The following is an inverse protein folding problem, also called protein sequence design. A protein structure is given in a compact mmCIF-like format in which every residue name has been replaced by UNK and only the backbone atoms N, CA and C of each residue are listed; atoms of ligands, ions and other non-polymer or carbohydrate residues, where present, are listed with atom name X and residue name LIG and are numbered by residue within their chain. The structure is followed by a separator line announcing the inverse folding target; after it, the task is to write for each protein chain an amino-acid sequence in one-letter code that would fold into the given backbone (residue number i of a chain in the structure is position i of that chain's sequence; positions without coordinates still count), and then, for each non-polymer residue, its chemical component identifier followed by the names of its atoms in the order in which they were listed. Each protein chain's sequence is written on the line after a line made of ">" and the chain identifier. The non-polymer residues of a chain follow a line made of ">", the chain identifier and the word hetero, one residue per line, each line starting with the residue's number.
data_IF_861802942134
#
_entry.id   IF_861802942134
#
_cell.length_a   1.000
_cell.length_b   1.000
_cell.length_c   1.000
_cell.angle_alpha   90.00
_cell.angle_beta   90.00
_cell.angle_gamma   90.00
#
_symmetry.space_group_name_H-M   'P 1'
#
loop_
_entity.id
_entity.type
_entity.pdbx_description
1 polymer ?
#
# COMPACT_ATOMS: atom_id res chain seq x y z
N UNK A 1 -16.99 9.94 -11.31
CA UNK A 1 -18.02 9.03 -11.37
C UNK A 1 -18.16 8.56 -10.24
N UNK A 2 -19.45 7.88 -9.94
CA UNK A 2 -20.31 7.63 -9.14
C UNK A 2 -20.36 6.05 -9.32
N UNK A 3 -20.44 5.15 -8.20
CA UNK A 3 -20.47 3.75 -8.38
C UNK A 3 -22.05 3.31 -7.09
N UNK A 4 -22.79 3.14 -7.46
CA UNK A 4 -24.11 2.65 -7.17
C UNK A 4 -23.95 1.19 -7.21
N UNK A 5 -24.08 0.80 -5.89
CA UNK A 5 -24.18 -0.76 -5.32
C UNK A 5 -25.34 -0.72 -4.61
N UNK A 6 -26.07 -2.24 -5.48
CA UNK A 6 -27.30 -2.62 -4.91
C UNK A 6 -27.06 -3.61 -4.07
N UNK A 7 -27.48 -3.84 -2.42
CA UNK A 7 -27.17 -4.70 -1.72
C UNK A 7 -27.28 -6.42 -2.56
N UNK A 8 -26.70 -7.60 -1.86
CA UNK A 8 -26.21 -8.91 -2.54
C UNK A 8 -25.15 -9.46 -1.96
N UNK A 9 -25.28 -10.37 -1.76
CA UNK A 9 -24.10 -11.07 -1.33
C UNK A 9 -23.39 -11.88 -2.29
N UNK A 10 -21.94 -11.56 -2.41
CA UNK A 10 -21.06 -12.18 -3.29
C UNK A 10 -20.39 -13.96 -3.08
N UNK A 11 -20.41 -14.37 -3.95
CA UNK A 11 -19.97 -15.58 -4.04
C UNK A 11 -19.14 -16.09 -5.11
N UNK A 12 -18.74 -17.44 -5.30
CA UNK A 12 -17.38 -17.72 -6.24
C UNK A 12 -15.78 -17.33 -5.80
N UNK A 13 -15.21 -17.41 -7.19
CA UNK A 13 -13.85 -17.43 -6.82
C UNK A 13 -12.87 -16.03 -7.20
N UNK A 14 -11.90 -15.26 -6.90
CA UNK A 14 -11.28 -14.81 -7.57
C UNK A 14 -10.05 -15.62 -7.69
N UNK A 15 -10.07 -16.04 -9.43
CA UNK A 15 -9.48 -16.87 -9.69
C UNK A 15 -7.61 -16.38 -9.71
N UNK A 16 -7.64 -14.94 -9.57
CA UNK A 16 -6.16 -14.63 -9.18
C UNK A 16 -6.10 -12.80 -8.53
N UNK A 17 -6.05 -13.28 -7.14
CA UNK A 17 -6.10 -11.43 -7.00
C UNK A 17 -4.48 -10.75 -7.79
N UNK A 18 -4.72 -9.22 -7.66
CA UNK A 18 -4.34 -8.45 -8.63
C UNK A 18 -2.68 -8.44 -7.60
N UNK A 19 -1.42 -7.80 -8.28
CA UNK A 19 -0.14 -7.87 -7.88
C UNK A 19 -0.02 -6.81 -6.72
N UNK A 20 0.73 -7.40 -5.52
CA UNK A 20 0.83 -6.40 -4.55
C UNK A 20 1.63 -5.09 -5.02
N UNK A 21 0.98 -3.99 -5.08
CA UNK A 21 1.53 -2.90 -5.57
C UNK A 21 2.74 -2.57 -4.51
N UNK A 22 2.89 -2.61 -2.97
CA UNK A 22 3.84 -2.43 -2.14
C UNK A 22 5.33 -3.41 -2.84
N UNK A 23 5.09 -4.01 -3.17
CA UNK A 23 6.19 -5.30 -3.64
C UNK A 23 6.51 -5.31 -5.05
N UNK A 24 5.88 -4.87 -5.79
CA UNK A 24 5.73 -4.00 -7.26
C UNK A 24 6.45 -2.64 -7.42
N UNK A 25 6.38 -2.13 -6.23
CA UNK A 25 7.41 -0.42 -6.17
C UNK A 25 8.50 -0.71 -6.51
N UNK A 26 8.86 -1.96 -4.70
CA UNK A 26 10.04 -2.44 -4.91
C UNK A 26 10.54 -3.00 -6.10
N UNK A 27 9.99 -4.26 -6.55
CA UNK A 27 10.87 -5.22 -7.88
C UNK A 27 11.05 -4.14 -9.10
N UNK A 28 9.76 -3.01 -9.20
CA UNK A 28 10.65 -1.84 -10.18
C UNK A 28 11.62 -1.67 -10.15
N UNK A 29 11.81 -0.99 -9.14
CA UNK A 29 13.07 0.19 -8.61
C UNK A 29 14.34 -0.88 -8.63
N UNK A 30 14.10 -2.36 -7.75
CA UNK A 30 15.94 -3.16 -7.82
C UNK A 30 15.92 -3.47 -9.25
N UNK A 31 15.18 -3.71 -10.03
CA UNK A 31 15.19 -3.79 -11.18
C UNK A 31 15.84 -3.17 -12.21
N UNK A 32 15.17 -1.98 -12.12
CA UNK A 32 15.92 -0.49 -12.88
C UNK A 32 17.03 -0.31 -12.30
N UNK A 33 17.67 -0.32 -10.96
CA UNK A 33 18.99 -0.30 -10.69
C UNK A 33 19.59 -1.08 -10.63
N UNK A 34 19.47 -3.07 -11.27
CA UNK A 34 20.29 -4.08 -11.55
C UNK A 34 21.10 -3.91 -12.37
N UNK A 35 22.72 -4.42 -12.47
CA UNK A 35 23.24 -5.07 -13.66
C UNK A 35 22.95 -5.71 -14.31
N UNK A 36 21.84 -5.72 -15.19
CA UNK A 36 21.51 -6.99 -16.10
C UNK A 36 19.76 -6.71 -16.24
N UNK A 37 19.19 -7.25 -17.60
CA UNK A 37 17.72 -7.42 -17.55
C UNK A 37 17.14 -8.20 -16.05
N UNK A 38 15.70 -7.68 -16.57
CA UNK A 38 15.07 -8.51 -15.32
C UNK A 38 13.55 -9.15 -16.05
N UNK A 39 13.28 -10.13 -16.07
CA UNK A 39 12.04 -10.58 -16.34
C UNK A 39 10.94 -10.02 -14.97
N UNK A 40 9.98 -9.57 -15.36
CA UNK A 40 9.24 -8.90 -14.04
C UNK A 40 7.71 -9.95 -14.63
N UNK A 41 7.04 -10.95 -13.70
CA UNK A 41 6.22 -11.61 -14.02
C UNK A 41 5.19 -10.97 -12.73
N UNK A 42 3.91 -11.06 -13.22
CA UNK A 42 2.40 -10.76 -12.18
C UNK A 42 2.37 -9.95 -12.27
N UNK A 43 2.58 -8.27 -12.92
CA UNK A 43 2.52 -6.93 -12.30
C UNK A 43 0.88 -6.28 -12.99
N UNK A 44 0.33 -6.12 -12.50
CA UNK A 44 -0.86 -4.99 -12.41
C UNK A 44 -0.87 -3.99 -12.69
N UNK A 45 -0.49 -3.21 -14.04
CA UNK A 45 -0.45 -2.01 -13.30
C UNK A 45 -1.54 -0.91 -12.63
N UNK A 46 -1.43 -0.62 -11.60
CA UNK A 46 -2.26 0.69 -11.05
C UNK A 46 -1.51 2.32 -11.65
N UNK A 47 -2.68 3.19 -11.17
CA UNK A 47 -2.18 4.44 -11.21
C UNK A 47 -0.79 4.65 -10.60
N UNK A 48 -0.57 4.17 -9.13
CA UNK A 48 0.87 4.61 -8.27
C UNK A 48 2.01 3.34 -8.92
N UNK A 49 1.95 2.51 -9.57
CA UNK A 49 2.95 1.29 -10.06
C UNK A 49 3.16 1.92 -11.11
N UNK A 50 2.05 2.93 -12.57
CA UNK A 50 2.08 3.15 -13.58
C UNK A 50 3.33 4.57 -13.44
N UNK A 51 3.17 5.09 -12.16
CA UNK A 51 3.69 6.94 -11.76
C UNK A 51 5.33 6.04 -11.52
N UNK A 52 5.65 4.58 -10.85
CA UNK A 52 6.94 4.29 -10.50
C UNK A 52 7.81 4.37 -12.13
N UNK A 53 7.18 3.26 -12.87
CA UNK A 53 7.62 3.29 -13.90
C UNK A 53 7.90 4.25 -15.15
N UNK A 54 7.13 4.82 -14.89
CA UNK A 54 7.08 6.43 -15.91
C UNK A 54 8.62 7.70 -15.34
N UNK A 55 8.48 7.19 -13.95
CA UNK A 55 9.95 8.16 -13.42
C UNK A 55 10.98 7.15 -13.45
N UNK A 56 11.40 5.80 -13.59
CA UNK A 56 12.37 5.03 -13.77
C UNK A 56 12.55 5.20 -15.02
N UNK A 57 11.90 4.88 -15.69
CA UNK A 57 11.85 5.53 -16.90
C UNK A 57 12.44 7.01 -17.74
N UNK A 58 11.96 8.14 -17.13
CA UNK A 58 12.62 9.29 -17.28
C UNK A 58 13.77 9.08 -16.69
N UNK A 59 14.35 8.38 -15.57
CA UNK A 59 15.83 8.04 -15.11
C UNK A 59 16.72 7.29 -16.37
N UNK A 60 16.05 6.49 -17.24
CA UNK A 60 17.01 5.70 -17.81
C UNK A 60 16.37 4.66 -18.31
N UNK A 61 15.54 3.85 -17.35
CA UNK A 61 15.04 2.42 -17.41
C UNK A 61 14.59 2.53 -18.77
N UNK A 62 14.28 1.37 -18.92
CA UNK A 62 13.33 0.55 -19.92
C UNK A 62 12.52 -0.46 -19.99
N UNK A 63 11.10 -0.13 -20.24
CA UNK A 63 10.38 -1.43 -20.38
C UNK A 63 9.59 -1.91 -20.71
N UNK A 64 9.67 -2.94 -21.57
CA UNK A 64 9.12 -3.96 -22.44
C UNK A 64 7.81 -4.69 -22.40
N UNK A 65 7.05 -4.98 -22.70
CA UNK A 65 6.00 -5.90 -22.95
C UNK A 65 7.05 -7.08 -23.32
N UNK A 66 6.25 -8.51 -22.79
CA UNK A 66 6.80 -9.55 -22.77
C UNK A 66 5.84 -10.68 -22.53
N UNK A 67 4.87 -10.76 -23.51
CA UNK A 67 3.61 -12.01 -22.98
C UNK A 67 2.92 -11.10 -22.05
N UNK A 68 2.35 -11.30 -20.61
CA UNK A 68 2.29 -11.10 -19.76
C UNK A 68 3.32 -10.67 -18.64
N UNK A 69 4.36 -10.56 -18.89
CA UNK A 69 5.40 -9.77 -17.98
C UNK A 69 6.33 -8.87 -18.75
N UNK A 70 7.28 -7.82 -17.90
CA UNK A 70 7.65 -6.96 -18.56
C UNK A 70 9.39 -7.20 -18.26
N UNK A 71 10.01 -7.34 -19.22
CA UNK A 71 11.71 -7.20 -19.51
C UNK A 71 11.87 -5.85 -18.84
N UNK A 72 12.37 -5.55 -17.68
CA UNK A 72 13.24 -4.35 -17.34
C UNK A 72 14.76 -4.51 -17.74
N UNK A 73 14.76 -3.24 -18.36
CA UNK A 73 16.50 -2.83 -19.09
C UNK A 73 17.15 -1.37 -18.09
N UNK A 74 17.40 -2.16 -17.52
CA UNK A 74 18.63 -0.73 -16.52
C UNK A 74 18.87 0.37 -17.44
N UNK A 75 18.87 1.10 -17.30
CA UNK A 75 19.53 2.43 -17.96
C UNK A 75 19.96 3.84 -17.09
N UNK A 76 20.43 4.92 -17.47
CA UNK A 76 21.18 6.25 -16.49
C UNK A 76 21.06 6.92 -17.81
N UNK A 77 19.91 8.44 -17.22
CA UNK A 77 19.79 9.18 -18.03
C UNK A 77 20.80 10.20 -17.44
N UNK A 78 21.37 11.36 -18.66
CA UNK A 78 22.36 12.67 -17.73
C UNK A 78 21.41 13.71 -18.44
N UNK A 79 21.89 14.42 -17.07
CA UNK A 79 21.10 15.73 -17.05
C UNK A 79 19.91 15.36 -16.09
N UNK A 80 19.24 16.91 -16.27
CA UNK A 80 17.65 16.88 -15.11
C UNK A 80 16.45 15.87 -15.83
N UNK A 81 16.16 15.25 -14.55
CA UNK A 81 15.09 14.38 -15.06
C UNK A 81 13.58 15.04 -14.19
N UNK A 82 12.44 14.89 -14.81
CA UNK A 82 10.78 15.35 -14.59
C UNK A 82 10.61 14.11 -13.97
N UNK A 83 9.92 14.27 -12.92
CA UNK A 83 9.23 13.13 -12.04
C UNK A 83 8.15 13.53 -11.90
N UNK A 84 6.95 12.72 -12.17
CA UNK A 84 5.29 13.43 -12.00
C UNK A 84 4.85 11.91 -11.18
N UNK A 85 4.86 11.96 -10.00
CA UNK A 85 4.09 10.61 -9.05
C UNK A 85 2.94 10.87 -8.77
N UNK A 86 1.95 11.60 -9.70
CA UNK A 86 1.09 11.35 -9.62
C UNK A 86 0.41 11.90 -8.10
N UNK A 87 -0.69 11.02 -7.25
CA UNK A 87 -0.43 10.91 -5.83
C UNK A 87 0.18 9.53 -4.93
N UNK A 88 0.83 9.21 -5.27
CA UNK A 88 1.86 7.86 -4.75
C UNK A 88 2.58 8.60 -4.45
N UNK A 89 2.37 8.27 -2.63
CA UNK A 89 2.94 8.48 -1.79
C UNK A 89 4.70 7.73 -1.79
N UNK A 90 4.36 6.14 -2.49
CA UNK A 90 5.39 5.42 -2.50
C UNK A 90 6.68 5.92 -3.67
N UNK A 91 5.86 6.31 -4.65
CA UNK A 91 6.72 7.14 -5.97
C UNK A 91 7.60 7.70 -5.48
N UNK A 92 7.24 9.22 -4.67
CA UNK A 92 8.03 10.09 -4.18
C UNK A 92 9.15 9.61 -3.39
N UNK A 93 8.72 8.56 -2.52
CA UNK A 93 9.61 8.82 -1.12
C UNK A 93 10.52 7.87 -1.58
N UNK A 94 10.71 7.06 -2.48
CA UNK A 94 11.59 5.92 -3.04
C UNK A 94 12.12 6.79 -4.42
N UNK A 95 12.17 7.45 -4.93
CA UNK A 95 12.29 8.01 -5.97
C UNK A 95 13.10 9.29 -5.48
N UNK A 96 12.96 9.84 -4.56
CA UNK A 96 13.50 10.86 -4.06
C UNK A 96 14.79 10.81 -3.57
N UNK A 97 15.15 9.51 -2.32
CA UNK A 97 16.29 9.30 -2.13
C UNK A 97 17.07 8.19 -3.40
N UNK A 98 16.46 8.02 -4.30
CA UNK A 98 17.25 7.51 -5.57
C UNK A 98 17.99 8.05 -6.03
N UNK A 99 17.15 9.37 -6.58
CA UNK A 99 17.66 10.33 -7.29
C UNK A 99 19.12 10.61 -6.74
N UNK A 100 18.88 11.28 -5.36
CA UNK A 100 19.96 11.94 -4.74
C UNK A 100 21.45 11.28 -4.75
N UNK A 101 21.05 9.57 -4.08
CA UNK A 101 22.28 8.81 -4.26
C UNK A 101 22.72 8.55 -5.91
N UNK A 102 22.15 8.56 -6.89
CA UNK A 102 22.68 8.53 -8.28
C UNK A 102 23.63 9.88 -8.18
N UNK A 103 22.96 11.48 -7.71
CA UNK A 103 23.59 12.60 -8.04
C UNK A 103 22.67 12.65 -9.30
N UNK A 104 21.50 12.93 -9.79
CA UNK A 104 21.03 13.53 -10.51
C UNK A 104 19.67 14.42 -10.10
N UNK A 105 20.21 15.31 -10.79
CA UNK A 105 19.38 16.47 -10.87
C UNK A 105 18.00 16.33 -10.90
N UNK A 106 16.66 16.45 -10.23
CA UNK A 106 15.24 15.82 -10.50
C UNK A 106 14.39 17.45 -10.00
N UNK A 107 13.10 17.25 -10.61
CA UNK A 107 12.12 17.72 -10.16
C UNK A 107 10.96 16.98 -10.52
N UNK A 108 10.79 16.73 -8.99
CA UNK A 108 9.56 16.14 -8.51
C UNK A 108 8.13 16.43 -8.19
N UNK A 109 7.08 16.13 -9.29
CA UNK A 109 5.96 16.70 -8.80
C UNK A 109 5.03 16.01 -8.44
N UNK A 110 3.66 16.12 -8.14
CA UNK A 110 2.32 15.55 -7.90
C UNK A 110 1.19 16.23 -7.67
N UNK A 111 -0.08 15.78 -6.91
CA UNK A 111 -1.19 15.97 -7.22
C UNK A 111 -1.99 15.51 -5.86
N UNK A 112 -3.09 15.87 -6.14
CA UNK A 112 -4.39 15.78 -4.82
C UNK A 112 -3.37 16.34 -3.34
N UNK A 113 -3.70 15.48 -2.26
CA UNK A 113 -2.29 15.82 -1.08
C UNK A 113 -0.92 15.49 -1.03
N UNK A 114 -0.55 15.04 -1.97
CA UNK A 114 0.89 14.15 -2.14
C UNK A 114 1.92 15.65 -1.39
N UNK A 115 1.53 16.82 -1.68
CA UNK A 115 2.54 17.91 -1.80
C UNK A 115 2.91 18.20 0.21
N UNK A 116 1.27 17.96 0.70
CA UNK A 116 1.01 17.96 2.11
C UNK A 116 0.90 16.96 3.22
N UNK A 117 1.76 15.92 2.50
CA UNK A 117 2.11 14.66 3.42
C UNK A 117 3.63 14.70 3.42
N UNK A 118 3.44 13.95 4.86
CA UNK A 118 4.96 14.44 5.85
C UNK A 118 6.40 13.91 4.32
N UNK A 119 7.37 14.92 4.44
CA UNK A 119 8.72 14.67 4.02
C UNK A 119 9.78 14.52 5.51
N UNK A 120 9.60 14.91 6.35
CA UNK A 120 10.15 15.31 7.24
C UNK A 120 10.17 13.77 8.34
N UNK A 121 10.71 13.43 8.46
CA UNK A 121 12.82 13.98 8.98
C UNK A 121 13.40 13.89 7.40
N UNK A 122 12.63 12.94 6.61
CA UNK A 122 13.30 12.28 5.57
C UNK A 122 14.66 13.08 4.76
N UNK A 123 14.05 14.52 4.62
CA UNK A 123 14.57 15.83 3.59
C UNK A 123 15.36 16.18 4.21
N UNK A 124 15.27 16.26 5.90
CA UNK A 124 16.55 16.67 6.53
C UNK A 124 17.50 15.62 6.91
N UNK A 125 17.15 14.81 6.81
CA UNK A 125 18.03 13.61 6.78
C UNK A 125 19.01 13.32 5.44
N UNK A 126 18.30 14.04 4.29
CA UNK A 126 18.80 13.70 3.10
C UNK A 126 19.86 15.02 2.91
N UNK A 127 19.41 16.37 3.61
CA UNK A 127 20.13 17.55 3.18
C UNK A 127 21.41 17.37 3.95
N UNK A 128 21.37 16.89 5.10
CA UNK A 128 22.61 16.56 6.05
C UNK A 128 23.69 15.73 5.00
N UNK A 129 23.31 14.60 4.46
CA UNK A 129 24.61 14.13 3.77
C UNK A 129 24.60 14.04 2.50
N UNK A 130 24.25 15.20 1.82
CA UNK A 130 24.33 15.78 0.97
C UNK A 130 23.53 16.45 -0.19
N UNK A 131 22.54 15.99 0.03
CA UNK A 131 21.39 16.31 -1.26
C UNK A 131 21.16 18.20 -0.59
N UNK A 132 20.70 18.60 -1.79
CA UNK A 132 19.91 19.51 -1.76
C UNK A 132 18.34 19.78 -1.82
N UNK A 133 17.69 19.90 -1.21
CA UNK A 133 16.38 20.31 -1.58
C UNK A 133 15.44 21.77 -1.65
N UNK A 134 14.05 21.43 -2.52
CA UNK A 134 13.48 23.04 -2.41
C UNK A 134 12.57 22.60 -0.93
N UNK A 135 12.04 23.67 -1.21
CA UNK A 135 11.11 24.24 -0.07
C UNK A 135 10.09 23.06 0.18
N UNK A 136 10.21 22.28 1.48
CA UNK A 136 8.88 21.48 1.40
C UNK A 136 7.52 21.68 1.27
N UNK A 137 6.46 20.69 1.02
CA UNK A 137 5.29 21.20 0.68
C UNK A 137 4.88 21.62 -0.70
N UNK A 138 5.73 22.20 -1.41
CA UNK A 138 5.06 22.98 -2.25
C UNK A 138 5.94 22.24 -3.91
N UNK A 139 5.08 21.83 -4.69
CA UNK A 139 5.76 21.16 -5.80
C UNK A 139 5.88 22.23 -6.93
N UNK A 140 7.00 21.96 -8.42
CA UNK A 140 7.48 20.88 -8.38
C UNK A 140 8.81 20.92 -6.80
N UNK A 141 9.07 20.30 -6.12
CA UNK A 141 9.89 19.42 -5.28
C UNK A 141 11.31 19.46 -6.09
N UNK A 142 12.27 20.23 -5.91
CA UNK A 142 13.21 19.75 -6.65
C UNK A 142 14.90 19.09 -5.59
N UNK A 143 15.57 18.57 -6.26
CA UNK A 143 16.38 18.04 -5.65
C UNK A 143 17.85 17.91 -6.43
N UNK A 144 18.42 18.45 -5.97
CA UNK A 144 19.99 18.17 -6.08
C UNK A 144 21.42 18.11 -5.54
N UNK A 145 22.63 17.64 -5.74
CA UNK A 145 23.48 17.30 -4.80
C UNK A 145 23.56 15.49 -5.06
N UNK A 146 24.42 15.05 -4.23
CA UNK A 146 25.02 13.92 -3.97
C UNK A 146 24.50 12.75 -2.58
N UNK A 147 23.78 11.90 -2.70
CA UNK A 147 23.52 11.87 -0.84
C UNK A 147 25.05 10.82 -0.49
N UNK A 148 25.68 10.89 0.12
CA UNK A 148 26.66 10.27 0.99
C UNK A 148 26.32 9.75 1.63
N UNK A 149 27.71 8.77 2.03
CA UNK A 149 27.03 7.97 2.72
C UNK A 149 27.18 8.34 4.80
N UNK A 150 26.99 7.52 5.69
CA UNK A 150 26.49 8.07 6.74
C UNK A 150 26.16 7.49 7.91
N UNK A 151 25.92 8.41 9.14
CA UNK A 151 24.68 7.75 10.19
C UNK A 151 22.84 8.92 10.02
N UNK A 152 22.12 7.76 9.51
CA UNK A 152 20.98 8.19 9.26
C UNK A 152 20.12 7.90 10.37
N UNK A 153 19.37 9.18 10.67
CA UNK A 153 18.34 9.00 11.53
C UNK A 153 16.95 8.79 11.11
N UNK A 154 16.15 8.27 11.95
CA UNK A 154 14.76 8.29 11.57
C UNK A 154 13.79 7.60 12.31
N UNK A 155 12.83 8.40 12.99
CA UNK A 155 12.04 7.79 14.12
C UNK A 155 10.69 7.25 13.58
N UNK A 156 10.85 5.98 13.96
CA UNK A 156 10.05 5.09 13.75
C UNK A 156 8.63 4.57 13.35
N UNK A 157 8.08 5.94 14.16
CA UNK A 157 6.28 5.94 14.12
C UNK A 157 5.76 6.63 12.88
N UNK A 158 7.02 7.60 11.67
CA UNK A 158 6.08 8.47 11.06
C UNK A 158 6.19 7.91 10.15
N UNK A 159 6.85 7.13 9.50
CA UNK A 159 6.93 6.66 8.03
C UNK A 159 7.95 5.59 7.73
N UNK A 160 7.30 4.00 7.51
CA UNK A 160 8.30 3.44 6.71
C UNK A 160 8.53 3.23 5.48
N UNK A 161 7.59 4.27 4.43
CA UNK A 161 8.24 4.42 3.19
C UNK A 161 9.42 5.60 3.33
N UNK A 162 9.86 6.36 4.61
CA UNK A 162 11.44 7.03 4.73
C UNK A 162 12.41 6.05 4.78
N UNK A 163 12.68 4.92 5.53
CA UNK A 163 13.60 3.75 5.97
C UNK A 163 13.43 3.13 4.75
N UNK A 164 12.10 2.87 3.95
CA UNK A 164 12.71 1.99 2.61
C UNK A 164 13.32 2.60 1.19
N UNK A 165 13.06 4.14 1.29
CA UNK A 165 13.89 4.67 0.30
C UNK A 165 14.76 5.18 0.34
N UNK A 166 15.57 5.01 1.58
CA UNK A 166 17.10 5.41 1.97
C UNK A 166 17.58 3.80 1.61
N UNK A 167 16.99 2.18 2.61
CA UNK A 167 17.28 1.33 2.44
C UNK A 167 17.84 1.18 0.79
N UNK A 168 16.98 1.69 -0.04
CA UNK A 168 16.73 0.90 -1.22
C UNK A 168 17.92 1.74 -2.41
N UNK A 169 18.33 3.46 -1.78
CA UNK A 169 19.32 4.72 -2.39
C UNK A 169 20.55 4.29 -2.05
N UNK A 170 20.90 4.14 -0.71
CA UNK A 170 22.06 3.42 0.10
C UNK A 170 22.95 2.88 -0.64
N UNK A 171 22.66 1.60 -1.20
CA UNK A 171 23.95 0.66 -1.57
C UNK A 171 24.57 1.63 -2.54
N UNK A 172 23.40 2.62 -3.72
CA UNK A 172 24.31 3.14 -4.96
C UNK A 172 25.11 4.06 -3.58
N UNK A 173 24.98 4.74 -2.81
CA UNK A 173 26.21 5.81 -2.43
C UNK A 173 27.60 4.98 -2.11
N UNK A 174 28.49 6.15 -2.06
CA UNK A 174 30.04 5.53 -2.08
C UNK A 174 30.17 5.45 -0.46
N UNK A 175 30.85 4.60 0.05
CA UNK A 175 30.77 3.63 1.72
C UNK A 175 29.64 3.46 2.22
N UNK A 176 29.81 2.81 3.67
CA UNK A 176 28.83 2.35 4.20
C UNK A 176 27.90 3.44 5.06
N UNK A 177 26.82 2.89 5.08
CA UNK A 177 25.56 3.64 5.58
C UNK A 177 25.12 2.73 6.91
N UNK A 178 24.50 3.96 7.71
CA UNK A 178 23.83 3.54 9.15
C UNK A 178 22.36 4.05 9.22
N UNK A 179 21.63 3.18 9.17
CA UNK A 179 19.76 3.86 9.38
C UNK A 179 19.70 3.54 10.39
N UNK A 180 19.64 4.53 11.77
CA UNK A 180 19.28 4.42 13.32
C UNK A 180 18.03 4.89 13.35
N UNK A 181 17.02 3.70 14.43
CA UNK A 181 15.09 4.07 14.21
C UNK A 181 15.03 4.49 15.39
N UNK A 182 14.76 5.58 15.82
CA UNK A 182 14.48 6.03 16.86
C UNK A 182 12.99 5.61 17.28
N UNK A 183 12.83 5.54 18.48
CA UNK A 183 11.46 4.68 19.16
C UNK A 183 10.83 3.23 18.25
N UNK A 184 9.79 3.49 18.50
CA UNK A 184 9.00 2.30 18.03
C UNK A 184 8.73 1.88 16.76
N UNK A 185 9.69 1.15 15.95
CA UNK A 185 9.00 0.79 13.99
C UNK A 185 8.12 0.23 13.81
N UNK A 186 6.88 1.29 13.29
CA UNK A 186 5.70 0.76 13.13
C UNK A 186 5.94 0.45 11.56
N UNK A 187 4.43 -0.29 11.21
CA UNK A 187 4.71 -0.54 9.62
C UNK A 187 6.01 -1.47 9.41
N UNK A 188 6.48 -2.49 10.54
CA UNK A 188 7.53 -2.99 10.10
C UNK A 188 7.62 -3.90 8.96
N UNK A 189 6.82 -4.73 8.71
CA UNK A 189 6.57 -5.26 7.63
C UNK A 189 6.77 -5.24 5.96
N UNK A 190 6.41 -3.86 6.16
CA UNK A 190 6.54 -3.15 4.63
C UNK A 190 8.39 -2.46 4.55
N UNK A 191 8.99 -2.65 5.94
CA UNK A 191 10.55 -2.46 5.81
C UNK A 191 10.94 -4.13 5.39
N UNK A 192 10.67 -5.28 6.12
CA UNK A 192 10.82 -6.64 5.70
C UNK A 192 10.69 -6.79 4.29
N UNK A 193 9.86 -6.04 3.72
CA UNK A 193 9.40 -6.87 2.37
C UNK A 193 10.60 -5.78 1.28
N UNK A 194 10.98 -4.40 2.06
CA UNK A 194 11.98 -3.81 0.78
C UNK A 194 13.21 -4.64 1.16
N UNK A 195 13.78 -5.05 2.54
CA UNK A 195 14.80 -5.82 2.94
C UNK A 195 15.06 -7.39 1.94
N UNK A 196 13.31 -8.34 2.37
CA UNK A 196 13.58 -9.18 1.18
C UNK A 196 13.85 -9.03 -0.31
N UNK A 197 12.93 -8.10 -0.83
CA UNK A 197 13.53 -7.63 -2.14
C UNK A 197 14.42 -6.88 -2.75
N UNK A 198 15.29 -6.45 -1.47
CA UNK A 198 16.63 -6.39 -1.91
C UNK A 198 17.54 -7.26 -2.20
N UNK A 199 17.37 -8.05 -1.26
CA UNK A 199 17.88 -9.16 -0.71
C UNK A 199 18.09 -10.24 -2.10
N UNK A 200 16.76 -10.80 -3.12
CA UNK A 200 16.87 -10.88 -4.07
C UNK A 200 17.53 -10.26 -5.43
N UNK A 201 17.67 -9.35 -5.38
CA UNK A 201 18.50 -8.37 -6.44
C UNK A 201 19.88 -8.55 -5.98
N UNK A 202 20.48 -8.83 -4.98
CA UNK A 202 21.72 -9.51 -4.21
C UNK A 202 22.74 -8.31 -3.62
N UNK A 203 22.08 -7.33 -2.58
CA UNK A 203 22.09 -6.35 -1.68
C UNK A 203 21.61 -7.18 -0.67
N UNK A 204 22.35 -7.17 0.62
CA UNK A 204 22.22 -7.55 1.98
C UNK A 204 22.24 -6.65 2.89
N UNK A 205 21.38 -6.17 3.60
CA UNK A 205 21.25 -5.19 4.75
C UNK A 205 21.28 -5.97 6.09
N UNK A 206 22.27 -6.15 6.80
CA UNK A 206 22.52 -6.40 8.02
C UNK A 206 21.33 -5.62 9.06
N UNK A 207 20.43 -6.18 9.67
CA UNK A 207 19.69 -5.63 10.66
C UNK A 207 20.19 -5.98 12.10
N UNK A 208 20.53 -4.91 13.10
CA UNK A 208 20.20 -4.85 14.27
C UNK A 208 19.29 -4.28 15.38
N UNK A 209 19.29 -4.51 16.59
CA UNK A 209 18.94 -3.74 17.29
C UNK A 209 18.62 -1.75 16.75
N UNK A 210 17.57 -1.72 16.66
CA UNK A 210 16.97 -0.54 15.96
C UNK A 210 18.17 0.28 15.22
N UNK A 211 18.28 -0.58 14.24
CA UNK A 211 19.25 -0.03 13.20
C UNK A 211 19.18 -1.19 12.21
N UNK A 212 19.77 -0.55 10.81
CA UNK A 212 20.01 -1.30 9.87
C UNK A 212 21.82 -0.76 8.97
N UNK A 213 22.29 -1.77 8.80
CA UNK A 213 23.75 -1.23 8.21
C UNK A 213 23.51 -1.89 6.69
N UNK A 214 24.11 -0.46 6.15
CA UNK A 214 24.18 -1.04 4.79
C UNK A 214 25.39 -0.83 4.09
N UNK A 215 25.91 -1.79 3.38
CA UNK A 215 27.12 -1.85 2.17
C UNK A 215 27.18 -0.39 1.10
N UNK A 216 27.76 0.33 1.07
CA UNK A 216 27.42 1.32 0.23
C UNK A 216 28.53 0.69 -0.99
N UNK A 217 27.97 1.24 -2.54
CA UNK A 217 28.83 1.41 -3.55
C UNK A 217 29.05 -0.54 -4.11
N UNK A 218 28.04 -1.31 -4.12
CA UNK A 218 27.53 -2.25 -4.44
C UNK A 218 25.97 -2.26 -4.90
N UNK A 219 26.68 -2.49 -6.28
CA UNK A 219 24.91 -1.99 -7.42
C UNK A 219 24.29 -3.75 -6.80
N UNK A 220 22.79 -3.52 -7.57
CA UNK A 220 21.72 -4.36 -7.70
C UNK A 220 22.32 -5.19 -8.50
N UNK A 221 21.90 -6.76 -7.95
CA UNK A 221 22.25 -7.61 -9.28
C UNK A 221 20.97 -8.28 -9.98
N UNK A 222 20.62 -8.62 -11.26
CA UNK A 222 19.45 -9.12 -11.53
C UNK A 222 19.10 -10.76 -11.06
N UNK A 223 17.96 -10.94 -10.77
CA UNK A 223 17.97 -12.10 -10.22
C UNK A 223 17.46 -13.29 -11.83
N UNK A 224 17.47 -12.58 -12.81
CA UNK A 224 16.84 -12.57 -14.31
C UNK A 224 15.35 -12.72 -13.95
N UNK A 225 14.89 -13.37 -13.45
CA UNK A 225 13.23 -13.79 -13.47
C UNK A 225 12.98 -13.31 -11.84
N UNK A 226 11.77 -12.77 -11.89
CA UNK A 226 10.97 -11.96 -10.56
C UNK A 226 9.60 -12.18 -11.10
N UNK A 227 9.01 -13.11 -9.96
CA UNK A 227 7.15 -13.14 -10.10
C UNK A 227 7.07 -12.13 -8.76
N UNK A 228 6.10 -11.11 -9.17
CA UNK A 228 5.75 -10.05 -7.95
C UNK A 228 4.01 -10.59 -7.17
N UNK A 229 4.43 -11.17 -6.05
CA UNK A 229 3.40 -11.85 -5.41
C UNK A 229 2.15 -10.95 -5.46
N UNK A 230 0.92 -11.95 -4.73
CA UNK A 230 -0.60 -11.30 -4.98
C UNK A 230 -0.73 -10.51 -3.78
N UNK A 231 -1.77 -9.04 -3.68
CA UNK A 231 -1.73 -8.15 -2.86
C UNK A 231 -2.82 -8.86 -1.81
N UNK A 232 -2.13 -9.02 -0.10
CA UNK A 232 -2.63 -9.25 0.96
C UNK A 232 -4.09 -7.93 1.43
N UNK A 233 -2.98 -6.64 0.99
CA UNK A 233 -4.03 -5.56 1.19
C UNK A 233 -5.38 -5.69 0.25
N UNK A 234 -4.88 -5.78 -1.42
CA UNK A 234 -6.19 -6.05 -2.16
C UNK A 234 -7.27 -6.79 -1.85
N UNK A 235 -6.94 -8.31 -1.57
CA UNK A 235 -7.23 -9.22 -1.18
C UNK A 235 -8.29 -9.18 0.11
N UNK A 236 -7.72 -8.42 0.67
CA UNK A 236 -8.49 -8.29 2.31
C UNK A 236 -10.08 -7.68 1.96
N UNK A 237 -10.58 -7.24 1.15
CA UNK A 237 -11.87 -6.65 0.54
C UNK A 237 -12.43 -8.08 0.19
N UNK A 238 -11.69 -8.74 -0.78
CA UNK A 238 -12.33 -10.02 -0.74
C UNK A 238 -13.11 -11.06 0.45
N UNK A 239 -11.84 -10.99 1.08
CA UNK A 239 -11.86 -11.85 2.58
C UNK A 239 -13.10 -11.47 3.63
N UNK A 240 -13.15 -9.94 3.72
CA UNK A 240 -14.41 -9.03 4.16
C UNK A 240 -15.39 -9.80 3.67
N UNK A 241 -15.49 -9.46 2.31
CA UNK A 241 -16.76 -10.07 1.83
C UNK A 241 -17.37 -11.51 2.01
N UNK A 242 -16.13 -12.04 2.06
CA UNK A 242 -16.52 -13.49 1.74
C UNK A 242 -16.90 -13.62 3.72
N UNK A 243 -16.37 -13.19 4.00
CA UNK A 243 -16.58 -13.25 5.89
C UNK A 243 -18.29 -12.24 6.21
N UNK A 244 -19.10 -11.61 5.16
CA UNK A 244 -20.36 -11.46 5.37
C UNK A 244 -21.06 -12.63 4.59
N UNK A 245 -20.27 -13.37 3.10
CA UNK A 245 -21.20 -14.54 2.48
C UNK A 245 -21.49 -15.78 3.38
N UNK A 246 -22.80 -16.35 3.28
CA UNK A 246 -22.91 -17.82 4.04
C UNK A 246 -22.02 -18.94 3.05
N UNK A 247 -22.43 -18.64 2.00
CA UNK A 247 -21.70 -19.28 0.58
C UNK A 247 -19.97 -19.03 0.82
N UNK A 248 -19.54 -18.15 1.20
CA UNK A 248 -18.23 -17.69 1.55
C UNK A 248 -17.51 -16.93 0.04
N UNK A 249 -16.68 -16.76 -0.23
CA UNK A 249 -15.59 -16.63 -1.24
C UNK A 249 -13.96 -17.26 -1.05
N UNK A 250 -13.25 -17.77 -2.40
CA UNK A 250 -12.54 -18.70 -2.66
C UNK A 250 -11.55 -17.07 -3.26
N UNK A 251 -10.29 -17.04 -2.59
CA UNK A 251 -9.31 -16.23 -3.23
C UNK A 251 -8.34 -17.19 -3.53
N UNK A 252 -7.56 -17.10 -4.57
CA UNK A 252 -6.47 -17.26 -5.15
C UNK A 252 -5.25 -16.35 -5.55
N UNK A 253 -4.05 -16.72 -5.15
CA UNK A 253 -2.62 -16.26 -5.62
C UNK A 253 -2.27 -15.33 -4.50
N UNK A 254 -2.19 -16.23 -3.49
CA UNK A 254 -2.00 -15.66 -2.17
C UNK A 254 -0.59 -16.20 -1.16
N UNK A 255 0.64 -15.65 -1.61
CA UNK A 255 1.28 -16.28 -0.76
C UNK A 255 1.10 -16.29 0.75
N UNK A 256 1.09 -17.24 1.16
CA UNK A 256 1.12 -17.42 2.65
C UNK A 256 2.00 -16.97 3.39
N UNK A 257 3.15 -17.65 2.75
CA UNK A 257 4.81 -16.94 3.72
C UNK A 257 4.92 -15.75 3.60
N UNK A 258 4.28 -14.58 2.82
CA UNK A 258 4.25 -13.40 2.76
C UNK A 258 4.68 -12.53 3.44
N UNK A 259 5.80 -11.59 3.44
CA UNK A 259 6.28 -10.71 4.56
C UNK A 259 5.07 -9.47 4.50
N UNK A 260 3.96 -9.42 3.45
CA UNK A 260 2.88 -8.22 3.76
C UNK A 260 2.52 -8.51 5.45
N UNK A 261 2.46 -7.78 5.72
CA UNK A 261 1.47 -7.40 7.20
C UNK A 261 0.19 -7.65 7.09
N UNK A 262 -0.64 -7.44 5.85
CA UNK A 262 -1.77 -7.26 5.95
C UNK A 262 -2.32 -8.82 5.81
N UNK A 263 -1.45 -9.47 5.56
CA UNK A 263 -2.02 -11.58 5.74
C UNK A 263 -2.40 -11.58 7.08
N UNK A 264 -1.94 -10.80 8.34
CA UNK A 264 -2.95 -10.89 9.63
C UNK A 264 -4.32 -10.80 9.48
N UNK A 265 -4.97 -10.34 8.00
CA UNK A 265 -6.60 -10.46 7.59
C UNK A 265 -7.50 -11.82 8.01
N UNK A 266 -6.18 -13.16 7.98
CA UNK A 266 -7.21 -14.04 7.84
C UNK A 266 -6.96 -14.48 9.61
N UNK A 267 -6.27 -14.16 10.58
CA UNK A 267 -6.33 -13.91 12.02
C UNK A 267 -7.01 -13.33 12.43
N UNK A 268 -7.19 -11.88 12.20
CA UNK A 268 -8.58 -10.65 12.71
C UNK A 268 -10.03 -11.50 11.95
N UNK A 269 -10.10 -11.75 10.72
CA UNK A 269 -11.41 -12.85 10.41
C UNK A 269 -12.03 -13.73 11.51
N UNK A 270 -10.61 -14.77 11.63
CA UNK A 270 -11.14 -15.71 12.77
C UNK A 270 -11.20 -15.27 13.90
N UNK A 271 -10.57 -14.18 14.77
CA UNK A 271 -10.76 -13.37 15.66
C UNK A 271 -12.45 -13.03 15.82
N UNK A 272 -12.64 -12.58 14.96
CA UNK A 272 -14.21 -11.87 14.47
C UNK A 272 -14.91 -13.45 14.95
N UNK A 273 -14.74 -14.28 14.14
CA UNK A 273 -15.72 -15.87 14.24
C UNK A 273 -15.99 -16.27 13.11
N UNK A 274 -15.95 -15.50 11.48
CA UNK A 274 -15.41 -16.37 10.52
C UNK A 274 -14.65 -17.06 10.29
N UNK A 275 -15.68 -18.13 9.40
CA UNK A 275 -14.17 -19.55 9.32
C UNK A 275 -13.75 -19.59 7.91
N UNK A 276 -12.32 -19.55 8.41
CA UNK A 276 -11.43 -19.59 7.26
C UNK A 276 -10.67 -20.51 7.15
N UNK A 277 -10.04 -21.02 6.24
CA UNK A 277 -9.69 -21.97 5.36
C UNK A 277 -7.98 -21.75 4.38
N UNK A 278 -6.76 -21.92 4.48
CA UNK A 278 -5.60 -21.33 4.02
C UNK A 278 -5.01 -23.00 3.57
N UNK A 279 -4.54 -22.81 2.27
CA UNK A 279 -3.96 -24.27 1.64
C UNK A 279 -3.42 -23.23 0.42
N UNK A 280 -1.99 -23.98 0.40
CA UNK A 280 -1.40 -23.76 -0.83
C UNK A 280 -1.38 -21.68 -0.91
N UNK A 281 -1.68 -21.33 -2.20
CA UNK A 281 -1.99 -19.75 -2.62
C UNK A 281 -3.67 -19.85 -2.71
N UNK A 282 -4.20 -20.20 -2.18
CA UNK A 282 -5.49 -20.52 -1.95
C UNK A 282 -6.28 -20.14 -0.36
N UNK A 283 -7.35 -19.30 -0.13
CA UNK A 283 -7.79 -19.06 0.73
C UNK A 283 -9.40 -19.08 0.86
N UNK A 284 -10.36 -19.51 1.60
CA UNK A 284 -11.56 -19.37 1.78
C UNK A 284 -12.23 -19.08 2.89
N UNK A 285 -12.56 -17.99 2.79
CA UNK A 285 -13.64 -17.13 4.09
C UNK A 285 -14.97 -16.81 3.74
N UNK A 286 -16.17 -17.75 4.82
CA UNK A 286 -17.17 -17.67 4.74
C UNK A 286 -17.90 -17.16 6.50
N UNK A 287 -18.99 -16.50 6.11
CA UNK A 287 -19.51 -16.20 7.26
C UNK A 287 -20.31 -17.13 8.52
N UNK A 288 -20.06 -16.62 9.63
CA UNK A 288 -20.12 -17.51 10.49
C UNK A 288 -20.63 -16.10 11.75
N UNK A 289 -21.46 -16.62 12.73
CA UNK A 289 -22.23 -15.27 13.53
C UNK A 289 -20.48 -14.83 14.54
N UNK A 290 -20.57 -13.29 13.83
CA UNK A 290 -19.06 -12.42 14.54
C UNK A 290 -19.62 -11.67 15.60
N UNK A 291 -18.38 -11.29 16.23
CA UNK A 291 -18.31 -10.76 17.50
C UNK A 291 -17.51 -9.34 17.27
N UNK A 292 -17.24 -8.53 18.25
CA UNK A 292 -16.41 -7.26 18.35
C UNK A 292 -15.14 -7.89 19.03
N UNK A 293 -13.70 -7.49 18.61
CA UNK A 293 -12.68 -7.99 18.83
C UNK A 293 -11.71 -6.64 19.06
N UNK A 294 -10.44 -6.78 19.90
CA UNK A 294 -9.87 -5.62 19.97
C UNK A 294 -8.66 -5.91 18.93
N UNK A 295 -8.27 -4.47 18.38
CA UNK A 295 -7.08 -4.68 17.04
C UNK A 295 -6.19 -3.81 17.51
N UNK A 296 -4.55 -4.38 17.28
CA UNK A 296 -3.75 -3.67 16.64
C UNK A 296 -3.42 -3.38 15.28
N UNK A 297 -3.54 -1.88 15.41
CA UNK A 297 -3.15 -1.48 13.59
C UNK A 297 -1.74 -1.17 13.06
N UNK A 298 -0.68 -1.01 13.95
CA UNK A 298 0.41 -0.62 13.97
C UNK A 298 1.06 -1.31 12.64
N UNK A 299 0.97 -2.63 12.56
CA UNK A 299 1.37 -2.77 11.50
C UNK A 299 1.06 -2.85 10.21
N UNK A 300 -0.72 -2.60 10.34
CA UNK A 300 -1.53 -2.93 9.17
C UNK A 300 -2.83 -1.38 8.80
N UNK A 301 -2.13 -0.23 8.87
CA UNK A 301 -2.57 0.78 8.84
C UNK A 301 -3.40 0.62 7.83
N UNK A 302 -3.41 -0.24 6.77
CA UNK A 302 -3.97 -0.68 5.27
C UNK A 302 -5.39 -1.30 5.36
N UNK A 303 -5.32 -2.43 6.37
CA UNK A 303 -6.48 -2.71 6.59
C UNK A 303 -7.65 -2.54 7.21
N UNK A 304 -7.72 -0.96 8.05
CA UNK A 304 -8.39 -0.59 8.93
C UNK A 304 -9.67 -0.25 8.25
N UNK A 305 -9.98 0.42 6.97
CA UNK A 305 -10.80 0.85 6.59
C UNK A 305 -12.16 -0.17 6.52
N UNK A 306 -11.41 -1.69 6.13
CA UNK A 306 -12.12 -3.04 5.74
C UNK A 306 -12.67 -3.55 6.96
N UNK A 307 -11.93 -3.69 7.82
CA UNK A 307 -12.05 -4.12 9.46
C UNK A 307 -12.66 -3.27 9.86
N UNK A 308 -13.21 -2.13 9.77
CA UNK A 308 -14.28 -0.88 10.32
C UNK A 308 -15.39 -1.66 9.75
N UNK A 309 -15.08 -1.61 8.50
CA UNK A 309 -16.97 -2.69 7.99
C UNK A 309 -16.93 -3.90 8.44
N UNK A 310 -16.32 -4.91 8.66
CA UNK A 310 -15.97 -5.98 9.42
C UNK A 310 -16.52 -6.20 10.78
N UNK A 311 -16.28 -5.00 10.96
CA UNK A 311 -16.77 -4.68 12.92
C UNK A 311 -18.03 -4.23 12.92
N UNK A 312 -17.90 -3.60 12.35
CA UNK A 312 -19.50 -3.06 11.68
C UNK A 312 -20.70 -4.02 11.83
N UNK A 313 -20.31 -5.23 10.41
CA UNK A 313 -21.41 -6.39 10.61
C UNK A 313 -21.11 -7.18 12.12
N UNK A 314 -20.15 -6.99 12.37
CA UNK A 314 -19.55 -8.27 13.73
C UNK A 314 -21.31 -7.54 14.92
N UNK A 315 -21.19 -8.01 16.06
CA UNK A 315 -22.22 -7.80 17.17
C UNK A 315 -21.23 -7.24 18.36
N UNK A 316 -21.36 -6.22 18.81
CA UNK A 316 -20.55 -5.58 19.92
C UNK A 316 -19.69 -4.71 19.59
N UNK A 317 -19.23 -4.72 20.59
CA UNK A 317 -17.84 -3.47 20.47
C UNK A 317 -16.45 -3.73 19.96
N UNK A 318 -15.95 -2.87 18.91
CA UNK A 318 -14.86 -3.68 18.15
C UNK A 318 -13.66 -2.04 18.81
N UNK A 319 -12.30 -2.14 19.23
CA UNK A 319 -11.43 -1.13 19.44
C UNK A 319 -10.19 -1.58 18.54
N UNK A 320 -10.00 -0.21 17.86
CA UNK A 320 -9.01 -0.44 17.05
C UNK A 320 -7.45 0.28 16.83
N UNK A 321 -6.51 -0.05 17.98
CA UNK A 321 -5.93 1.03 18.06
C UNK A 321 -4.62 1.08 17.33
N UNK A 322 -3.54 2.42 17.76
CA UNK A 322 -2.42 2.48 17.23
C UNK A 322 -2.81 3.00 15.71
N UNK A 323 -3.45 4.04 15.93
CA UNK A 323 -4.42 4.67 14.53
C UNK A 323 -4.13 6.07 14.20
N UNK A 324 -3.25 6.33 15.03
CA UNK A 324 -2.84 8.22 15.02
C UNK A 324 -2.12 8.55 13.43
N UNK A 325 -1.51 7.47 12.75
CA UNK A 325 -1.18 8.03 11.34
C UNK A 325 -1.71 7.30 9.90
N UNK A 326 -3.02 7.02 10.53
CA UNK A 326 -4.10 6.99 9.78
C UNK A 326 -4.51 8.42 9.10
N UNK A 327 -4.41 9.25 10.02
CA UNK A 327 -4.60 11.03 9.42
C UNK A 327 -3.67 11.38 8.56
N UNK A 328 -2.47 10.73 8.24
CA UNK A 328 -1.08 11.04 7.68
C UNK A 328 -1.68 10.40 6.22
N UNK A 329 -2.26 9.48 5.78
CA UNK A 329 -2.40 8.51 4.50
C UNK A 329 -3.16 9.37 3.09
N UNK A 330 -3.87 8.97 2.28
CA UNK A 330 -4.39 9.28 1.20
C UNK A 330 -5.30 10.14 1.59
N UNK A 331 -6.32 10.07 2.30
CA UNK A 331 -7.13 10.99 3.35
C UNK A 331 -6.60 10.96 4.91
N UNK A 332 -7.12 11.53 5.43
CA UNK A 332 -7.68 11.36 7.12
C UNK A 332 -8.49 10.39 7.01
N UNK A 333 -8.11 8.95 7.33
CA UNK A 333 -8.30 7.50 7.22
C UNK A 333 -9.58 7.17 8.40
N UNK A 334 -8.82 8.50 9.94
CA UNK A 334 -9.60 8.48 10.97
C UNK A 334 -10.75 8.82 10.67
N UNK A 335 -10.96 10.17 10.15
CA UNK A 335 -11.87 10.60 9.70
C UNK A 335 -13.23 10.22 8.38
N UNK A 336 -12.46 9.63 7.36
CA UNK A 336 -12.64 9.07 6.47
C UNK A 336 -13.99 7.88 6.79
N UNK A 337 -13.00 6.91 7.62
CA UNK A 337 -14.02 5.56 7.84
C UNK A 337 -15.11 6.04 9.17
N UNK A 338 -14.81 6.77 10.03
CA UNK A 338 -16.22 7.32 10.99
C UNK A 338 -16.87 7.98 9.99
N UNK A 339 -16.63 8.87 8.77
CA UNK A 339 -17.73 9.39 7.81
C UNK A 339 -18.75 7.93 7.07
N UNK A 340 -17.59 7.37 6.89
CA UNK A 340 -18.11 6.23 6.09
C UNK A 340 -18.98 5.24 6.97
N UNK A 341 -18.96 4.93 8.26
CA UNK A 341 -19.68 3.82 9.12
C UNK A 341 -20.76 5.01 9.70
N UNK A 342 -20.88 6.54 9.67
CA UNK A 342 -21.94 7.03 9.76
C UNK A 342 -23.04 7.24 8.98
N UNK A 343 -22.44 7.44 7.51
CA UNK A 343 -23.15 7.69 6.58
C UNK A 343 -24.11 6.39 6.12
N UNK A 344 -23.51 5.40 6.54
CA UNK A 344 -24.29 3.60 6.58
C UNK A 344 -25.06 3.13 7.53
N UNK A 345 -24.98 4.13 8.92
CA UNK A 345 -25.83 4.05 9.76
C UNK A 345 -25.18 3.67 11.46
N UNK A 346 -24.00 3.05 11.10
CA UNK A 346 -23.33 2.76 12.16
C UNK A 346 -22.07 3.69 13.32
N UNK A 347 -22.95 3.57 14.45
CA UNK A 347 -22.52 4.53 15.37
C UNK A 347 -20.41 4.00 15.42
N UNK A 348 -19.71 4.65 15.94
CA UNK A 348 -18.27 5.11 16.22
C UNK A 348 -17.66 6.17 16.41
N UNK A 349 -16.81 6.31 17.49
CA UNK A 349 -16.40 7.02 17.55
C UNK A 349 -14.40 7.06 17.56
N UNK A 350 -13.30 8.41 17.28
CA UNK A 350 -12.38 8.23 17.76
C UNK A 350 -12.10 9.30 18.40
N UNK A 351 -10.75 8.67 19.11
CA UNK A 351 -9.66 9.49 20.04
C UNK A 351 -8.46 10.28 19.20
N UNK A 352 -7.25 10.12 20.01
CA UNK A 352 -6.18 10.46 19.14
C UNK A 352 -5.48 9.03 18.74
N UNK A 353 -5.60 8.09 19.19
CA UNK A 353 -5.25 6.73 18.51
C UNK A 353 -5.99 5.44 19.18
N UNK A 354 -7.06 5.46 19.35
CA UNK A 354 -7.89 4.25 19.37
C UNK A 354 -9.42 5.13 18.33
N UNK A 355 -10.06 3.83 17.58
CA UNK A 355 -11.17 3.83 17.29
C UNK A 355 -11.82 2.76 17.81
N UNK A 356 -13.35 3.12 17.99
CA UNK A 356 -14.22 1.93 18.79
C UNK A 356 -15.66 2.21 17.90
N UNK A 357 -16.21 1.04 17.43
CA UNK A 357 -16.72 0.88 16.17
C UNK A 357 -18.12 -0.01 17.05
N UNK A 358 -19.43 0.38 17.17
CA UNK A 358 -20.09 -0.51 17.99
C UNK A 358 -20.96 -0.95 16.81
N UNK A 359 -20.45 -2.39 16.68
CA UNK A 359 -21.23 -3.62 15.66
C UNK A 359 -22.57 -4.10 15.95
N UNK A 360 -23.52 -3.66 14.60
CA UNK A 360 -25.36 -3.70 14.70
C UNK A 360 -25.48 -5.12 13.87
N UNK A 361 -24.25 -5.48 12.96
CA UNK A 361 -24.53 -6.81 12.36
C UNK A 361 -25.15 -6.71 10.79
N UNK A 362 -25.00 -5.04 10.44
CA UNK A 362 -25.38 -4.72 8.94
C UNK A 362 -25.50 -3.13 8.60
N UNK A 363 -26.03 -2.73 7.82
CA UNK A 363 -25.76 -1.34 7.08
C UNK A 363 -26.99 -1.04 6.96
N UNK A 364 -27.37 0.54 7.20
CA UNK A 364 -28.69 0.60 6.35
C UNK A 364 -28.78 1.12 5.04
N UNK A 365 -27.46 1.38 4.22
CA UNK A 365 -27.30 1.82 2.77
C UNK A 365 -27.34 3.61 3.25
N UNK A 366 -26.37 4.06 1.91
CA UNK A 366 -26.19 5.79 1.76
C UNK A 366 -25.52 6.18 1.12
N UNK A 367 -25.30 7.43 1.31
CA UNK A 367 -24.60 7.62 0.29
C UNK A 367 -22.76 8.49 1.02
N UNK A 368 -22.19 7.65 0.36
CA UNK A 368 -20.56 7.78 1.09
C UNK A 368 -19.38 8.15 0.10
N UNK A 369 -18.77 9.17 0.92
CA UNK A 369 -17.38 9.92 0.24
C UNK A 369 -16.39 9.02 0.50
N UNK A 370 -15.50 8.49 -0.91
CA UNK A 370 -14.34 8.15 -0.71
C UNK A 370 -13.11 8.87 -0.25
N UNK A 371 -13.43 10.40 -0.58
CA UNK A 371 -12.23 11.16 0.08
C UNK A 371 -11.21 11.10 -1.19
N UNK A 372 -10.95 10.71 -2.05
CA UNK A 372 -10.31 10.16 -3.02
C UNK A 372 -9.34 8.85 -2.85
N UNK A 373 -9.80 8.03 -1.58
CA UNK A 373 -9.20 7.18 -1.07
C UNK A 373 -9.74 5.71 -1.35
N UNK A 374 -8.87 5.20 -2.44
CA UNK A 374 -9.49 3.64 -3.04
C UNK A 374 -9.85 2.88 -2.04
N UNK A 375 -9.61 3.17 -0.52
CA UNK A 375 -9.82 2.26 0.30
C UNK A 375 -10.78 2.30 1.24
N UNK A 376 -11.32 3.35 1.57
CA UNK A 376 -12.51 4.03 1.25
C UNK A 376 -13.84 3.49 0.36
N UNK A 377 -13.31 3.66 -1.11
CA UNK A 377 -14.45 3.33 -1.72
C UNK A 377 -14.57 2.10 -2.14
N UNK A 378 -13.37 0.91 -1.59
CA UNK A 378 -13.58 -0.56 -1.67
C UNK A 378 -14.23 -0.97 -0.52
N UNK A 379 -13.82 -0.15 0.61
CA UNK A 379 -14.71 -0.70 2.05
C UNK A 379 -16.18 -0.50 2.00
N UNK A 380 -16.68 0.93 1.28
CA UNK A 380 -17.69 0.94 1.13
C UNK A 380 -18.83 0.54 0.11
N UNK A 381 -17.92 -0.40 -0.79
CA UNK A 381 -18.19 -1.55 -1.67
C UNK A 381 -18.68 -2.67 -1.14
N UNK A 382 -17.93 -3.11 -0.07
CA UNK A 382 -17.51 -4.23 0.75
C UNK A 382 -19.22 -3.85 1.75
N UNK A 383 -19.28 -3.05 2.61
CA UNK A 383 -20.35 -2.45 3.09
C UNK A 383 -21.76 -3.18 2.47
N UNK A 384 -21.62 -2.49 1.22
CA UNK A 384 -23.25 -2.72 0.71
C UNK A 384 -23.62 -4.30 0.38
N UNK A 385 -22.60 -5.64 0.43
CA UNK A 385 -22.67 -6.48 0.92
C UNK A 385 -23.65 -7.06 1.91
N UNK A 386 -24.00 -6.51 3.21
CA UNK A 386 -24.61 -6.75 4.44
C UNK A 386 -25.81 -5.18 4.49
N UNK A 387 -25.91 -4.53 3.31
CA UNK A 387 -27.02 -3.37 3.60
C UNK A 387 -28.25 -3.66 2.89
N UNK A 388 -28.96 -2.65 3.75
CA UNK A 388 -30.34 -3.02 3.68
C UNK A 388 -30.80 -2.14 2.47
N UNK A 389 -30.22 -1.65 1.84
CA UNK A 389 -30.28 -0.43 1.04
C UNK A 389 -29.32 -0.04 -0.20
N UNK A 390 -29.16 0.75 -0.91
CA UNK A 390 -28.29 0.71 -1.86
C UNK A 390 -27.20 1.88 -1.12
N UNK A 391 -25.76 1.42 -1.70
CA UNK A 391 -24.85 2.32 -0.97
C UNK A 391 -24.26 2.90 -2.37
N UNK A 392 -23.94 4.18 -2.41
CA UNK A 392 -23.78 4.70 -3.39
C UNK A 392 -22.64 5.73 -3.09
N UNK A 393 -21.30 5.40 -3.72
CA UNK A 393 -19.90 5.91 -3.63
C UNK A 393 -19.75 7.20 -4.59
N UNK A 394 -19.01 8.40 -4.24
CA UNK A 394 -18.45 9.26 -4.89
C UNK A 394 -17.14 9.37 -4.77
N UNK A 395 -16.67 9.84 -6.03
CA UNK A 395 -14.85 9.86 -6.22
C UNK A 395 -14.57 8.37 -6.37
N UNK A 396 -15.27 7.29 -6.56
CA UNK A 396 -15.72 5.61 -6.52
C UNK A 396 -14.12 5.47 -7.86
N UNK A 397 -13.54 6.08 -8.61
CA UNK A 397 -12.55 5.92 -9.28
C UNK A 397 -11.60 5.66 -8.48
N UNK A 398 -11.45 6.60 -7.41
CA UNK A 398 -10.19 6.10 -6.60
C UNK A 398 -9.57 5.10 -6.55
N UNK A 399 -10.45 4.10 -6.71
CA UNK A 399 -9.69 2.36 -6.94
C UNK A 399 -9.06 2.17 -7.93
N UNK A 400 -8.85 2.81 -8.86
CA UNK A 400 -7.54 2.78 -10.38
C UNK A 400 -6.14 2.95 -9.45
N UNK A 401 -5.80 3.93 -8.27
CA UNK A 401 -4.52 4.11 -7.88
C UNK A 401 -4.15 2.61 -6.93
N UNK A 402 -4.77 1.68 -6.66
CA UNK A 402 -4.33 0.20 -6.21
C UNK A 402 -5.12 -0.69 -7.03
N UNK A 403 -6.26 -1.04 -7.71
CA UNK A 403 -7.05 -1.64 -7.96
C UNK A 403 -8.24 -1.44 -8.90
N UNK A 404 -7.45 -1.40 -10.38
CA UNK A 404 -7.96 -0.46 -11.50
C UNK A 404 -9.18 -1.61 -11.61
N UNK A 405 -9.33 -2.80 -11.91
CA UNK A 405 -10.23 -3.69 -12.02
C UNK A 405 -11.47 -4.23 -11.41
N UNK A 406 -11.65 -3.60 -9.38
CA UNK A 406 -12.00 -3.92 -8.28
C UNK A 406 -13.42 -3.90 -9.03
N UNK A 407 -14.01 -3.01 -9.23
CA UNK A 407 -16.21 -3.44 -10.04
C UNK A 407 -16.06 -3.83 -10.83
N UNK A 408 -15.47 -4.34 -11.63
CA UNK A 408 -15.27 -5.49 -12.68
C UNK A 408 -15.61 -6.86 -12.06
N UNK A 409 -14.54 -7.29 -11.17
CA UNK A 409 -13.83 -8.06 -10.31
C UNK A 409 -15.46 -8.38 -9.67
N UNK A 410 -16.01 -7.19 -8.71
CA UNK A 410 -17.19 -7.27 -7.77
C UNK A 410 -18.48 -7.90 -8.79
N UNK A 411 -18.58 -7.47 -9.67
CA UNK A 411 -19.53 -7.68 -10.62
C UNK A 411 -19.44 -9.51 -10.98
N UNK A 412 -18.06 -9.78 -11.30
CA UNK A 412 -17.67 -11.25 -11.60
C UNK A 412 -18.09 -12.13 -10.64
N UNK A 413 -18.08 -11.62 -9.33
CA UNK A 413 -18.38 -12.18 -8.15
C UNK A 413 -20.16 -12.61 -7.91
N UNK A 414 -20.82 -11.78 -8.48
CA UNK A 414 -22.29 -11.59 -8.67
C UNK A 414 -22.73 -10.62 -7.91
N UNK A 415 -21.92 -9.79 -7.64
CA UNK A 415 -22.24 -7.80 -7.23
C UNK A 415 -22.98 -7.44 -8.11
N UNK A 416 -23.84 -6.29 -7.72
CA UNK A 416 -24.56 -5.43 -8.54
C UNK A 416 -24.29 -3.99 -8.21
N UNK A 417 -23.44 -3.37 -9.63
CA UNK A 417 -23.07 -2.18 -9.45
C UNK A 417 -23.00 -1.49 -10.62
N UNK A 418 -23.31 -0.44 -10.75
CA UNK A 418 -24.06 0.90 -11.62
C UNK A 418 -22.72 2.20 -11.45
N UNK A 419 -22.15 2.19 -12.40
CA UNK A 419 -20.99 3.67 -12.48
C UNK A 419 -21.84 4.05 -13.28
N UNK A 420 -21.26 5.73 -12.90
CA UNK A 420 -22.36 6.91 -13.42
C UNK A 420 -21.11 7.49 -13.34
N UNK A 421 -21.20 8.56 -14.46
CA UNK A 421 -20.36 9.66 -14.22
C UNK A 421 -20.22 11.14 -13.61
#
# INVERSE_FOLDING_TARGET
>A
MKAVIHPGLLHGTVERVICSKSAGHRALICAAMAEGETLLEGLDWCEDLTATRKGLEAMGACFRPEGEAWRVIPGRTAGKVFLDCGESGSTLRFLLPLTAALGQEAELTGRGKLASRPLFPLDEQMMEHGAWLSERGVFPLRVSGRLRAGKYTLAGNVSSQFISGLLMALPLAEGDSRIAITGELQSGPYVDMTLGMMARFGVDVRREEGCFLIRGGRGYASPGQLRVEGDWSGAAFWLAAGALSPEGLRVRGLDLSSAQGDRRMLALLRAFGAETMAAGEEVVVRARPMHGVEIDAGDIPDLVPVLAVVAAAARGETRIRRIARLRLKESDRVASVLALLSALGVSARAGEDEMVIEGRGGFTGGEVDSFRDHRIAMAAAVAACAAEGPVVIREAQAVSKSYPGFFEQFRLLGGRVKEED
#
